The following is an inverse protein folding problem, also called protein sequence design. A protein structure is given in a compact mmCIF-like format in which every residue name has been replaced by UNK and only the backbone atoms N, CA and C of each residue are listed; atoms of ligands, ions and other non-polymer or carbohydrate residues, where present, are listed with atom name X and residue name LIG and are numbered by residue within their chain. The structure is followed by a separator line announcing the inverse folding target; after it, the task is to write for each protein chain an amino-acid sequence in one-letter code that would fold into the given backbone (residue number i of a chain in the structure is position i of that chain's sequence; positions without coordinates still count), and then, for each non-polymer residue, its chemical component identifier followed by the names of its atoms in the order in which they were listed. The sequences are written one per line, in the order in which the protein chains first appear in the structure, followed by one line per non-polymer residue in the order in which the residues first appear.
data_IF_835308298908
#
_entry.id   IF_835308298908
#
_cell.length_a   1.000
_cell.length_b   1.000
_cell.length_c   1.000
_cell.angle_alpha   90.00
_cell.angle_beta   90.00
_cell.angle_gamma   90.00
#
_symmetry.space_group_name_H-M   'P 1'
#
loop_
_entity.id
_entity.type
_entity.pdbx_description
1 polymer ?
#
# COMPACT_ATOMS: atom_id res chain seq x y z
N UNK A 1 10.97 0.57 0.55
CA UNK A 1 11.37 0.79 1.75
C UNK A 1 10.72 -0.39 2.38
N UNK A 2 11.78 -0.99 2.75
CA UNK A 2 11.08 -3.03 2.58
C UNK A 2 9.76 -3.18 3.61
N UNK A 3 9.77 -2.32 4.82
CA UNK A 3 8.89 -2.59 5.68
C UNK A 3 7.47 -2.03 5.37
N UNK A 4 7.32 -1.33 4.74
CA UNK A 4 5.95 -0.31 4.36
C UNK A 4 5.73 -1.01 3.14
N UNK A 5 6.65 -1.58 2.27
CA UNK A 5 6.31 -2.38 0.88
C UNK A 5 5.58 -3.45 1.29
N UNK A 6 6.24 -4.61 2.98
CA UNK A 6 6.02 -5.41 3.03
C UNK A 6 4.44 -4.79 3.74
N UNK A 7 4.16 -4.48 4.83
CA UNK A 7 3.51 -4.20 5.26
C UNK A 7 1.95 -4.29 4.14
N UNK A 8 1.87 -3.22 3.35
CA UNK A 8 0.29 -2.87 2.25
C UNK A 8 0.97 -4.00 1.67
N UNK A 9 1.80 -4.80 1.35
CA UNK A 9 1.54 -5.74 0.65
C UNK A 9 0.84 -6.94 1.49
N UNK A 10 0.84 -7.47 2.65
CA UNK A 10 0.48 -8.04 3.74
C UNK A 10 -1.11 -7.19 3.51
N UNK A 11 -1.58 -6.21 3.84
CA UNK A 11 -2.85 -6.11 4.41
C UNK A 11 -3.52 -5.73 2.89
N UNK A 12 -3.08 -6.06 2.19
CA UNK A 12 -3.86 -6.11 0.65
C UNK A 12 -3.59 -7.06 0.10
N UNK A 13 -3.60 -8.78 0.85
CA UNK A 13 -2.96 -9.57 0.53
C UNK A 13 -1.98 -10.05 -1.10
N UNK A 14 -1.14 -9.53 -0.98
CA UNK A 14 -0.26 -9.19 -2.04
C UNK A 14 1.47 -9.51 -1.81
N UNK A 15 0.96 -10.48 -0.82
CA UNK A 15 2.55 -11.29 -0.01
C UNK A 15 2.43 -13.64 -0.19
N UNK A 16 1.17 -13.71 -1.23
CA UNK A 16 1.46 -15.25 -1.98
C UNK A 16 2.12 -15.59 -3.41
N UNK A 17 2.33 -16.84 -3.17
CA UNK A 17 2.48 -17.13 -4.11
C UNK A 17 2.57 -16.72 -5.84
N UNK A 18 3.10 -15.68 -6.57
CA UNK A 18 2.85 -15.39 -7.64
C UNK A 18 1.97 -13.63 -7.92
N UNK A 19 2.24 -13.19 -6.48
CA UNK A 19 1.33 -11.76 -6.04
C UNK A 19 2.60 -10.63 -6.80
N UNK A 20 1.93 -9.85 -7.40
CA UNK A 20 2.96 -8.52 -7.22
C UNK A 20 3.47 -7.89 -6.21
N UNK A 21 4.94 -7.66 -6.21
CA UNK A 21 5.28 -6.58 -4.91
C UNK A 21 4.97 -5.37 -5.43
N UNK A 22 4.55 -4.70 -4.41
CA UNK A 22 4.33 -3.41 -4.21
C UNK A 22 5.68 -2.41 -3.83
N UNK A 23 5.80 -1.69 -4.93
CA UNK A 23 7.03 -0.84 -4.49
C UNK A 23 6.65 0.58 -4.15
N UNK A 24 7.65 1.16 -3.02
CA UNK A 24 7.59 1.71 -2.65
C UNK A 24 8.39 2.82 -2.33
N UNK A 25 9.36 4.07 -3.36
CA UNK A 25 10.10 4.59 -3.60
C UNK A 25 9.81 5.54 -2.54
N UNK A 26 11.25 6.61 -1.87
CA UNK A 26 10.48 6.97 -0.84
C UNK A 26 10.17 7.87 -0.98
N UNK A 27 9.54 8.85 -0.24
CA UNK A 27 8.13 9.86 0.16
C UNK A 27 7.18 9.32 -1.03
N UNK A 28 6.68 8.03 -1.42
CA UNK A 28 5.97 7.71 -1.81
C UNK A 28 4.76 7.68 -0.56
N UNK A 29 3.37 7.72 -1.11
CA UNK A 29 2.63 7.50 -0.06
C UNK A 29 1.67 6.19 -0.89
N UNK A 30 1.15 5.58 0.01
CA UNK A 30 -0.46 4.40 -0.42
C UNK A 30 -1.35 4.75 0.48
N UNK A 31 -2.67 4.65 -0.36
CA UNK A 31 -3.94 4.86 0.09
C UNK A 31 -4.80 3.57 0.62
N UNK A 32 -4.78 3.01 1.67
CA UNK A 32 -5.29 1.83 1.98
C UNK A 32 -7.22 2.32 2.24
N UNK A 33 -7.73 1.23 1.59
CA UNK A 33 -9.11 0.99 2.64
C UNK A 33 -9.18 0.08 3.20
N UNK A 34 -9.28 -0.31 4.05
CA UNK A 34 -8.95 -1.32 5.53
C UNK A 34 -10.40 -1.67 5.68
N UNK A 35 -11.86 -2.98 5.56
CA UNK A 35 -12.56 -3.46 5.92
C UNK A 35 -12.80 -3.81 7.21
N UNK A 36 -12.73 -2.50 8.46
CA UNK A 36 -12.19 -3.60 9.55
C UNK A 36 -13.28 -2.32 10.65
N UNK A 37 -13.77 -2.16 11.38
CA UNK A 37 -14.02 -1.46 12.50
C UNK A 37 -13.23 -0.63 13.38
N UNK A 38 -12.60 -1.36 13.62
CA UNK A 38 -11.15 -0.70 14.85
C UNK A 38 -10.40 -1.41 14.17
N UNK A 39 -9.11 -0.79 14.74
CA UNK A 39 -7.63 -0.74 14.11
C UNK A 39 -7.40 -2.41 14.78
N UNK A 40 -7.17 -3.00 15.72
CA UNK A 40 -6.57 -4.48 16.77
C UNK A 40 -7.75 -4.93 15.55
N UNK A 41 -8.78 -5.05 14.50
CA UNK A 41 -8.76 -6.33 13.42
C UNK A 41 -8.03 -6.31 12.62
N UNK A 42 -7.72 -5.34 12.22
CA UNK A 42 -6.33 -5.36 10.96
C UNK A 42 -5.37 -6.51 10.54
N UNK A 43 -6.23 -7.11 9.61
CA UNK A 43 -5.45 -8.85 9.59
C UNK A 43 -4.91 -8.61 7.87
N UNK A 44 -3.69 -9.33 7.49
CA UNK A 44 -3.66 -9.61 6.21
C UNK A 44 -4.55 -10.03 5.50
N UNK A 45 -4.64 -9.32 3.65
CA UNK A 45 -6.06 -9.59 3.39
C UNK A 45 -7.26 -8.44 3.37
N UNK A 46 -7.34 -7.59 4.32
CA UNK A 46 -8.29 -6.75 5.20
C UNK A 46 -8.29 -5.62 4.49
N UNK A 47 -7.71 -5.59 3.47
CA UNK A 47 -7.50 -4.08 2.99
C UNK A 47 -7.12 -3.94 1.12
N UNK A 48 -7.92 -2.82 0.64
CA UNK A 48 -7.49 -2.81 -1.36
C UNK A 48 -6.66 -1.58 -0.87
N UNK A 49 -5.73 -1.52 -2.01
CA UNK A 49 -4.92 -0.28 -2.71
C UNK A 49 -5.91 0.59 -3.37
N UNK A 50 -6.33 1.84 -3.03
CA UNK A 50 -7.03 2.46 -3.68
C UNK A 50 -5.79 3.65 -5.09
N UNK A 51 -4.93 3.79 -3.91
CA UNK A 51 -4.07 4.51 -4.91
C UNK A 51 -2.82 4.72 -4.14
N UNK A 52 -1.43 4.48 -5.21
CA UNK A 52 -0.09 4.57 -5.07
C UNK A 52 0.37 5.80 -5.53
N UNK A 53 1.09 7.02 -4.61
CA UNK A 53 1.01 8.65 -5.46
C UNK A 53 2.89 8.44 -4.89
N UNK A 54 3.39 8.15 -5.83
CA UNK A 54 5.15 8.73 -6.24
C UNK A 54 5.40 10.13 -6.32
N UNK A 55 6.36 11.02 -5.52
CA UNK A 55 7.24 12.16 -5.84
C UNK A 55 6.93 12.84 -7.16
N UNK A 56 7.65 11.65 -8.60
CA UNK A 56 7.78 12.24 -10.22
C UNK A 56 5.69 12.08 -9.99
N UNK A 57 4.95 11.61 -9.87
CA UNK A 57 3.72 11.48 -10.31
C UNK A 57 3.28 13.21 -9.98
N UNK A 58 3.29 13.51 -8.29
CA UNK A 58 2.72 14.66 -7.70
C UNK A 58 3.64 15.94 -8.36
N UNK A 59 4.54 15.56 -9.44
CA UNK A 59 5.46 16.71 -9.86
C UNK A 59 5.07 17.02 -10.69
N UNK A 60 4.12 16.25 -11.47
CA UNK A 60 3.38 16.20 -12.85
C UNK A 60 2.57 16.66 -12.77
N UNK A 61 1.29 16.64 -11.48
CA UNK A 61 -0.03 17.14 -11.30
C UNK A 61 0.00 18.63 -10.72
N UNK A 62 1.32 19.49 -10.26
CA UNK A 62 1.48 20.53 -9.71
C UNK A 62 2.24 21.38 -10.82
N UNK A 63 3.24 20.74 -11.64
CA UNK A 63 3.63 21.66 -12.93
C UNK A 63 2.56 22.32 -13.66
#
# INVERSE_FOLDING_TARGET
NPGFEDLAGALIGADGPGAYSLRMPTAAAAHLVLAVDVWRETQPGCGQLQWLVTPKLLKAAVG
#
